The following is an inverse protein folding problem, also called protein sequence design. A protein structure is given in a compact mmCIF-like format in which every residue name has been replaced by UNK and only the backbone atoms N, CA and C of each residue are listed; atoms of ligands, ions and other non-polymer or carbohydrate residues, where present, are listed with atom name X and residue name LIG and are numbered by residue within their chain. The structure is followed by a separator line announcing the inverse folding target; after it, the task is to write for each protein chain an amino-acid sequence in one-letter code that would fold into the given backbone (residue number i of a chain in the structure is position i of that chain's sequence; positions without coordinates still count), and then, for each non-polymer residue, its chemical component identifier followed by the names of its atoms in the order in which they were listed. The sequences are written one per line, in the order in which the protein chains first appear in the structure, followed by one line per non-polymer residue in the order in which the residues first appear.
data_IF_094612360285
#
_entry.id   IF_094612360285
#
_cell.length_a   1.000
_cell.length_b   1.000
_cell.length_c   1.000
_cell.angle_alpha   90.00
_cell.angle_beta   90.00
_cell.angle_gamma   90.00
#
_symmetry.space_group_name_H-M   'P 1'
#
loop_
_entity.id
_entity.type
_entity.pdbx_description
1 polymer ?
#
# COMPACT_ATOMS: atom_id res chain seq x y z
N UNK A 1 -52.41 25.88 22.20
CA UNK A 1 -50.77 25.61 22.09
C UNK A 1 -50.50 24.91 21.28
N UNK A 2 -50.25 25.62 20.15
CA UNK A 2 -49.83 24.21 18.60
C UNK A 2 -48.44 24.54 18.38
N UNK A 3 -47.87 23.41 18.90
CA UNK A 3 -46.08 23.34 18.78
C UNK A 3 -45.43 23.27 17.74
N UNK A 4 -45.39 24.97 17.21
CA UNK A 4 -44.59 25.09 15.82
C UNK A 4 -43.21 24.47 15.79
N UNK A 5 -43.38 23.30 15.09
CA UNK A 5 -41.97 22.08 15.03
C UNK A 5 -41.54 22.85 14.22
N UNK A 6 -40.31 23.74 14.15
CA UNK A 6 -39.24 24.42 13.58
C UNK A 6 -38.95 23.30 12.72
N UNK A 7 -39.47 22.82 11.34
CA UNK A 7 -38.89 22.03 10.65
C UNK A 7 -37.50 22.86 10.18
N UNK A 8 -36.61 21.94 10.08
CA UNK A 8 -35.22 22.12 9.94
C UNK A 8 -35.21 22.62 8.70
N UNK A 9 -34.86 23.52 8.10
CA UNK A 9 -34.94 23.80 6.49
C UNK A 9 -33.98 22.57 5.15
N UNK A 10 -34.15 23.30 4.21
CA UNK A 10 -33.63 22.34 3.13
C UNK A 10 -31.98 22.10 3.30
N UNK A 11 -31.03 23.04 3.27
CA UNK A 11 -30.12 23.11 3.22
C UNK A 11 -29.42 22.13 4.43
N UNK A 12 -30.21 22.41 5.57
CA UNK A 12 -29.35 21.69 7.02
C UNK A 12 -29.73 19.91 6.83
N UNK A 13 -31.33 19.71 6.16
CA UNK A 13 -30.78 18.30 6.16
C UNK A 13 -30.43 17.88 4.78
N UNK A 14 -29.71 18.75 3.83
CA UNK A 14 -29.10 18.19 2.63
C UNK A 14 -27.84 18.15 3.40
N UNK A 15 -27.38 18.64 4.33
CA UNK A 15 -26.18 18.68 5.34
C UNK A 15 -25.63 17.37 6.15
N UNK A 16 -27.16 17.42 6.83
CA UNK A 16 -27.00 16.07 7.88
C UNK A 16 -27.16 14.91 6.99
N UNK A 17 -27.65 14.59 5.99
CA UNK A 17 -28.29 13.45 4.85
C UNK A 17 -26.34 13.31 4.74
N UNK A 18 -25.78 13.90 4.31
CA UNK A 18 -24.39 14.21 3.58
C UNK A 18 -23.36 13.66 4.45
N UNK A 19 -23.65 14.56 6.05
CA UNK A 19 -22.32 14.13 6.56
C UNK A 19 -23.00 12.28 7.20
N UNK A 20 -23.98 12.09 7.38
CA UNK A 20 -24.17 10.52 7.57
C UNK A 20 -24.01 9.28 6.87
N UNK A 21 -24.22 9.80 5.60
CA UNK A 21 -23.69 9.01 4.40
C UNK A 21 -22.01 8.92 4.49
N UNK A 22 -21.80 10.13 4.50
CA UNK A 22 -19.99 10.13 4.76
C UNK A 22 -19.23 9.43 5.72
N UNK A 23 -19.84 9.34 6.92
CA UNK A 23 -19.57 8.48 8.09
C UNK A 23 -19.91 7.20 7.83
N UNK A 24 -20.84 6.92 7.77
CA UNK A 24 -21.35 5.50 7.45
C UNK A 24 -20.93 4.68 6.37
N UNK A 25 -19.99 5.40 4.96
CA UNK A 25 -19.17 4.64 4.06
C UNK A 25 -18.06 4.40 4.74
N UNK A 26 -17.58 5.48 5.84
CA UNK A 26 -16.02 5.42 6.07
C UNK A 26 -15.69 4.34 7.18
N UNK A 27 -17.12 4.21 7.73
CA UNK A 27 -17.10 3.37 8.92
C UNK A 27 -17.24 1.72 8.53
N UNK A 28 -18.34 1.61 7.38
CA UNK A 28 -18.55 0.83 6.91
C UNK A 28 -17.08 -0.24 5.76
N UNK A 29 -16.21 1.12 5.32
CA UNK A 29 -15.03 1.04 4.36
C UNK A 29 -14.17 -0.01 5.95
N UNK A 30 -13.65 0.75 6.95
CA UNK A 30 -12.44 0.33 7.52
C UNK A 30 -13.33 -0.48 8.26
N UNK A 31 -14.67 -1.18 8.79
CA UNK A 31 -15.37 -2.19 9.03
C UNK A 31 -14.80 -3.53 8.31
N UNK A 32 -14.97 -4.07 7.20
CA UNK A 32 -15.02 -4.15 6.00
C UNK A 32 -13.69 -4.47 5.90
N UNK A 33 -12.46 -3.87 6.04
CA UNK A 33 -10.99 -3.80 5.81
C UNK A 33 -10.28 -4.90 6.58
N UNK A 34 -11.14 -4.22 8.63
CA UNK A 34 -10.63 -4.77 9.10
C UNK A 34 -10.97 -6.33 9.49
N UNK A 35 -12.07 -6.66 8.78
CA UNK A 35 -13.01 -7.89 9.09
C UNK A 35 -12.14 -8.64 7.93
N UNK A 36 -11.12 -9.92 8.39
CA UNK A 36 -10.43 -10.55 7.16
C UNK A 36 -11.69 -11.27 6.64
N UNK A 37 -12.84 -11.14 6.04
CA UNK A 37 -13.47 -11.31 5.11
C UNK A 37 -13.27 -11.29 3.95
N UNK A 38 -13.26 -12.80 3.33
CA UNK A 38 -12.96 -12.75 2.06
C UNK A 38 -13.11 -11.62 0.58
N UNK A 39 -13.39 -10.74 0.99
CA UNK A 39 -13.39 -9.70 -0.40
C UNK A 39 -12.50 -8.95 -0.56
N UNK A 40 -11.79 -8.94 -1.85
CA UNK A 40 -10.55 -8.31 -1.94
C UNK A 40 -11.01 -6.81 -1.64
N UNK A 41 -9.56 -6.18 -1.14
CA UNK A 41 -9.60 -4.60 -0.38
C UNK A 41 -10.08 -3.60 -1.94
N UNK A 42 -9.78 -3.84 -3.08
CA UNK A 42 -9.84 -3.35 -4.17
C UNK A 42 -11.45 -3.10 -4.66
N UNK A 43 -12.63 -4.04 -4.17
CA UNK A 43 -13.66 -4.46 -4.23
C UNK A 43 -14.04 -2.97 -2.99
N UNK A 44 -13.80 -3.28 -2.22
CA UNK A 44 -14.52 -2.84 -1.05
C UNK A 44 -13.90 -1.43 -1.43
N UNK A 45 -13.10 -1.03 -2.02
CA UNK A 45 -12.83 0.45 -1.87
C UNK A 45 -13.65 1.01 -2.91
N UNK A 46 -14.16 0.02 -4.10
CA UNK A 46 -14.82 0.61 -5.27
C UNK A 46 -16.00 1.22 -4.74
N UNK A 47 -17.05 0.34 -4.01
CA UNK A 47 -18.37 1.02 -3.41
C UNK A 47 -17.81 1.45 -2.20
N UNK A 48 -17.17 1.51 -1.61
CA UNK A 48 -16.75 2.11 -0.33
C UNK A 48 -15.57 3.19 -0.14
N UNK A 49 -15.40 4.42 -0.89
CA UNK A 49 -14.28 4.83 -1.45
C UNK A 49 -13.86 5.05 -0.04
N UNK A 50 -12.58 5.34 0.64
CA UNK A 50 -11.97 5.65 2.08
C UNK A 50 -12.45 7.11 2.28
N UNK A 51 -13.46 7.27 2.56
CA UNK A 51 -13.84 9.02 2.76
C UNK A 51 -13.59 9.13 4.70
N UNK A 52 -13.30 7.85 5.20
CA UNK A 52 -11.70 8.26 6.29
C UNK A 52 -11.22 7.39 6.29
N UNK A 53 -9.67 7.85 6.37
CA UNK A 53 -8.57 7.02 6.02
C UNK A 53 -8.28 6.06 7.23
N UNK A 54 -7.84 5.07 6.49
CA UNK A 54 -7.76 3.73 7.21
C UNK A 54 -6.92 3.82 8.27
N UNK A 55 -6.22 4.68 8.36
CA UNK A 55 -4.75 5.04 9.64
C UNK A 55 -5.38 5.91 10.58
N UNK A 56 -6.51 6.68 10.37
CA UNK A 56 -7.42 7.17 11.19
C UNK A 56 -8.22 5.81 12.66
N UNK A 57 -8.74 5.00 11.95
CA UNK A 57 -9.01 3.46 12.91
C UNK A 57 -7.78 3.15 13.89
N UNK A 58 -6.81 3.27 12.61
CA UNK A 58 -5.00 2.75 13.41
C UNK A 58 -4.89 3.62 14.60
N UNK A 59 -5.20 4.76 14.76
CA UNK A 59 -4.76 5.87 15.61
C UNK A 59 -5.37 5.08 17.13
N UNK A 60 -4.16 5.55 17.85
CA UNK A 60 -4.76 5.69 19.70
C UNK A 60 -5.79 5.96 20.37
N UNK A 61 -6.85 5.68 21.14
CA UNK A 61 -7.91 6.57 21.67
C UNK A 61 -7.31 7.79 22.07
N UNK A 62 -7.80 8.88 21.78
CA UNK A 62 -9.74 9.03 21.34
C UNK A 62 -9.25 9.29 20.08
N UNK A 63 -8.35 9.51 19.41
CA UNK A 63 -8.08 10.22 17.63
C UNK A 63 -9.06 9.56 16.61
N UNK A 64 -8.88 8.00 16.60
CA UNK A 64 -10.06 7.65 15.35
C UNK A 64 -11.80 8.28 15.50
N UNK A 65 -12.10 8.36 16.95
CA UNK A 65 -13.61 9.23 17.29
C UNK A 65 -13.30 10.62 17.16
N UNK A 66 -12.56 11.31 17.39
CA UNK A 66 -12.26 12.70 17.16
C UNK A 66 -12.20 12.96 15.64
N UNK A 67 -11.04 12.22 15.03
CA UNK A 67 -11.31 12.50 13.74
C UNK A 67 -11.96 12.27 12.52
N UNK A 68 -12.49 11.14 13.03
CA UNK A 68 -14.01 10.97 12.07
C UNK A 68 -15.23 12.26 12.20
N UNK A 69 -15.09 12.63 13.70
CA UNK A 69 -16.28 13.69 14.03
C UNK A 69 -15.69 15.33 13.64
N UNK A 70 -14.83 15.16 13.59
CA UNK A 70 -14.14 16.67 12.68
C UNK A 70 -14.42 16.39 11.33
N UNK A 71 -13.98 15.42 10.45
CA UNK A 71 -14.32 14.98 9.43
C UNK A 71 -15.91 15.40 8.84
N UNK A 72 -16.39 14.48 9.52
CA UNK A 72 -17.80 14.96 9.40
C UNK A 72 -18.33 16.33 9.27
N UNK A 73 -17.57 16.94 10.63
CA UNK A 73 -18.38 18.67 10.40
C UNK A 73 -18.00 19.06 9.92
N UNK A 74 -16.76 18.92 9.44
CA UNK A 74 -15.84 19.85 7.86
C UNK A 74 -16.72 19.95 7.01
N UNK A 75 -17.21 18.51 6.60
CA UNK A 75 -18.04 18.09 5.41
C UNK A 75 -19.26 19.00 5.18
N UNK A 76 -19.81 18.69 6.83
CA UNK A 76 -21.13 19.56 6.98
C UNK A 76 -21.49 21.07 6.65
N UNK A 77 -20.01 21.45 7.24
CA UNK A 77 -19.83 22.58 7.28
C UNK A 77 -19.49 23.79 5.91
N UNK A 78 -19.03 22.97 5.15
CA UNK A 78 -18.27 23.14 3.51
C UNK A 78 -19.42 23.08 2.72
N UNK A 79 -20.31 21.84 2.92
CA UNK A 79 -21.66 21.87 1.91
C UNK A 79 -22.84 22.53 2.46
N UNK A 80 -23.07 23.36 3.55
CA UNK A 80 -23.98 24.47 4.10
C UNK A 80 -23.24 25.66 3.77
N UNK A 81 -22.10 25.70 3.45
CA UNK A 81 -21.71 26.74 3.02
C UNK A 81 -21.37 27.11 1.34
N UNK A 82 -21.11 26.28 1.04
CA UNK A 82 -21.74 25.68 -0.85
C UNK A 82 -22.96 26.29 -1.22
N UNK A 83 -23.96 25.60 -0.33
CA UNK A 83 -25.39 25.31 -0.92
C UNK A 83 -26.22 27.03 -0.42
N UNK A 84 -25.59 27.79 0.67
CA UNK A 84 -25.49 29.16 0.54
C UNK A 84 -25.54 29.78 -0.19
N UNK A 85 -24.11 29.75 -0.69
CA UNK A 85 -23.58 30.70 -1.75
C UNK A 85 -24.23 30.70 -3.05
N UNK A 86 -24.21 28.71 -3.08
CA UNK A 86 -25.68 28.86 -4.43
C UNK A 86 -26.72 29.03 -4.77
N UNK A 87 -27.67 28.80 -3.70
CA UNK A 87 -28.33 29.43 -3.37
C UNK A 87 -29.04 30.73 -3.41
N UNK A 88 -28.32 31.34 -3.12
CA UNK A 88 -28.19 32.75 -3.75
C UNK A 88 -28.37 33.49 -4.63
N UNK A 89 -28.18 32.51 -5.72
CA UNK A 89 -27.78 32.92 -7.84
C UNK A 89 -29.56 32.53 -8.23
N UNK A 90 -30.03 31.47 -7.83
CA UNK A 90 -30.78 30.42 -8.10
C UNK A 90 -32.30 30.65 -7.97
N UNK A 91 -32.94 31.75 -7.24
CA UNK A 91 -34.18 32.10 -7.55
C UNK A 91 -35.12 32.65 -7.94
N UNK A 92 -34.45 32.63 -9.42
CA UNK A 92 -35.27 33.16 -10.15
C UNK A 92 -35.70 32.38 -11.37
N UNK A 93 -34.93 31.35 -11.73
CA UNK A 93 -35.64 30.42 -12.84
C UNK A 93 -35.30 29.22 -12.17
N UNK A 94 -36.32 28.49 -11.85
CA UNK A 94 -36.27 27.36 -11.30
C UNK A 94 -37.37 26.28 -12.64
N UNK A 95 -35.97 25.10 -13.16
CA UNK A 95 -36.02 24.09 -13.87
C UNK A 95 -35.68 22.62 -12.62
N UNK A 96 -36.17 22.08 -12.35
CA UNK A 96 -36.12 21.02 -11.47
C UNK A 96 -34.19 19.89 -11.63
N UNK A 97 -34.18 20.44 -12.79
CA UNK A 97 -33.04 19.84 -13.14
C UNK A 97 -31.53 20.31 -12.97
N UNK A 98 -31.43 21.80 -12.95
CA UNK A 98 -30.27 22.45 -12.70
C UNK A 98 -29.84 22.53 -11.21
N UNK A 99 -31.15 22.34 -10.35
CA UNK A 99 -31.08 22.31 -8.73
C UNK A 99 -30.18 20.95 -8.41
N UNK A 100 -31.19 19.69 -8.70
CA UNK A 100 -30.23 19.05 -8.18
C UNK A 100 -28.62 18.73 -8.93
N UNK A 101 -28.43 19.70 -9.84
CA UNK A 101 -27.00 19.17 -10.48
C UNK A 101 -26.19 20.17 -9.91
N UNK A 102 -26.37 21.44 -9.36
CA UNK A 102 -25.85 22.62 -8.57
C UNK A 102 -25.64 21.82 -7.53
N UNK A 103 -26.93 20.86 -6.58
CA UNK A 103 -26.57 20.95 -5.23
C UNK A 103 -25.45 19.48 -4.64
N UNK A 104 -25.05 18.36 -6.03
CA UNK A 104 -24.64 17.55 -6.27
C UNK A 104 -22.87 17.75 -6.36
N UNK A 105 -22.88 19.03 -7.43
CA UNK A 105 -21.26 19.82 -7.44
C UNK A 105 -20.87 20.37 -5.73
N UNK A 106 -21.82 21.24 -5.22
CA UNK A 106 -21.38 21.69 -3.78
C UNK A 106 -20.80 19.93 -2.99
N UNK A 107 -21.67 19.37 -3.21
CA UNK A 107 -21.24 18.04 -2.20
C UNK A 107 -19.98 17.50 -2.45
N UNK A 108 -19.36 17.41 -3.97
CA UNK A 108 -18.40 17.07 -4.75
C UNK A 108 -17.39 17.77 -4.07
N UNK A 109 -17.67 18.96 -4.06
CA UNK A 109 -16.55 20.59 -3.86
C UNK A 109 -16.08 20.12 -2.39
N UNK A 110 -17.34 20.10 -1.57
CA UNK A 110 -17.02 19.69 -0.49
C UNK A 110 -16.47 18.40 0.21
N UNK A 111 -16.48 17.49 -0.37
CA UNK A 111 -15.81 16.36 -0.11
C UNK A 111 -14.20 16.62 -0.68
N UNK A 112 -13.93 16.83 -1.45
CA UNK A 112 -12.61 18.00 -1.91
C UNK A 112 -11.98 18.62 -1.01
N UNK A 113 -12.93 19.45 -0.46
CA UNK A 113 -12.84 20.86 0.76
C UNK A 113 -12.13 19.82 1.78
N UNK A 114 -12.48 19.20 2.64
CA UNK A 114 -12.10 17.93 3.12
C UNK A 114 -11.05 17.34 3.40
N UNK A 115 -11.24 16.65 2.37
CA UNK A 115 -10.31 15.86 1.80
C UNK A 115 -8.44 16.90 2.37
N UNK A 116 -8.93 18.19 1.29
CA UNK A 116 -7.58 19.11 1.11
C UNK A 116 -6.94 19.39 2.53
N UNK A 117 -8.08 19.66 3.37
CA UNK A 117 -7.41 20.10 4.92
C UNK A 117 -6.68 18.68 5.78
N UNK A 118 -7.55 17.47 5.60
CA UNK A 118 -7.29 16.38 5.88
C UNK A 118 -5.48 16.25 5.23
N UNK A 119 -5.40 16.49 3.96
CA UNK A 119 -3.81 16.16 3.57
C UNK A 119 -3.39 17.01 4.26
N UNK A 120 -3.48 18.23 3.63
CA UNK A 120 -2.96 19.29 5.19
C UNK A 120 -1.99 19.07 6.20
N UNK A 121 -2.83 19.01 7.08
CA UNK A 121 -2.63 18.15 8.32
C UNK A 121 -1.54 16.71 7.86
N UNK A 122 -1.45 15.94 7.10
CA UNK A 122 -0.28 15.27 7.03
C UNK A 122 0.63 15.64 6.57
N UNK A 123 0.84 16.53 5.68
CA UNK A 123 1.70 17.30 5.03
C UNK A 123 2.22 18.01 6.72
N UNK A 124 1.96 18.68 7.27
CA UNK A 124 2.83 18.98 8.66
C UNK A 124 2.98 18.17 9.72
N UNK A 125 2.14 16.89 9.64
CA UNK A 125 2.93 15.78 10.19
C UNK A 125 4.22 14.56 9.87
N UNK A 126 4.29 15.28 8.71
CA UNK A 126 5.33 14.81 8.10
C UNK A 126 6.33 15.83 8.03
N UNK A 127 6.66 16.74 8.80
CA UNK A 127 7.38 17.70 8.60
C UNK A 127 8.81 17.23 9.63
N UNK A 128 10.16 17.47 9.27
CA UNK A 128 10.91 18.12 7.56
C UNK A 128 10.66 16.51 7.11
N UNK A 129 10.29 16.68 6.15
CA UNK A 129 10.19 15.72 4.77
C UNK A 129 11.34 14.97 5.08
N UNK A 130 11.56 13.77 4.59
CA UNK A 130 12.90 13.10 4.24
C UNK A 130 12.99 12.79 2.56
N UNK A 131 12.07 13.08 1.77
CA UNK A 131 11.86 13.60 0.60
C UNK A 131 10.40 14.58 -0.19
N UNK A 132 10.86 15.81 -0.57
CA UNK A 132 10.37 16.56 -1.18
C UNK A 132 9.16 15.46 -1.58
N UNK A 133 9.16 14.43 -2.28
CA UNK A 133 8.01 13.70 -2.90
C UNK A 133 7.40 13.17 -2.60
N UNK A 134 8.22 12.63 -0.96
CA UNK A 134 7.13 11.74 -0.13
C UNK A 134 5.75 12.77 0.57
N UNK A 135 5.85 14.44 0.00
CA UNK A 135 4.84 15.12 0.85
C UNK A 135 3.42 15.33 -0.19
N UNK A 136 3.30 14.35 -1.06
CA UNK A 136 2.23 14.58 -2.01
C UNK A 136 1.90 13.15 -2.49
N UNK A 137 2.19 12.17 -1.54
CA UNK A 137 1.58 10.27 -1.74
C UNK A 137 0.51 10.52 -0.87
N UNK A 138 0.67 10.95 0.49
CA UNK A 138 -1.25 11.45 0.90
C UNK A 138 -2.05 12.06 0.37
N UNK A 139 -1.45 13.25 -0.55
CA UNK A 139 -2.76 14.20 -0.74
C UNK A 139 -3.14 13.21 -1.81
N UNK A 140 -2.69 12.75 -3.19
CA UNK A 140 -3.39 12.67 -4.53
C UNK A 140 -4.74 11.40 -3.95
N UNK A 141 -3.95 10.44 -3.25
CA UNK A 141 -4.76 9.43 -3.17
C UNK A 141 -6.45 9.62 -1.78
N UNK A 142 -6.03 11.41 -1.16
CA UNK A 142 -7.54 11.17 -0.08
C UNK A 142 -7.87 12.36 -0.79
N UNK A 143 -7.55 12.69 -1.99
CA UNK A 143 -8.31 13.75 -2.45
C UNK A 143 -8.90 13.17 -3.83
N UNK A 144 -8.45 12.65 -4.28
CA UNK A 144 -8.69 11.15 -5.55
C UNK A 144 -10.04 10.27 -4.98
N UNK A 145 -10.09 9.94 -3.48
CA UNK A 145 -10.94 8.71 -2.90
C UNK A 145 -12.07 10.46 -2.61
N UNK A 146 -12.19 11.08 -2.36
CA UNK A 146 -13.44 11.93 -1.75
C UNK A 146 -13.99 12.44 -3.04
N UNK A 147 -13.37 12.97 -4.11
CA UNK A 147 -13.98 12.97 -5.19
C UNK A 147 -14.32 12.25 -6.06
N UNK A 148 -14.52 10.39 -5.74
CA UNK A 148 -14.45 9.46 -6.51
C UNK A 148 -15.62 9.52 -5.36
N UNK A 149 -15.80 9.72 -4.06
CA UNK A 149 -17.08 9.24 -2.70
C UNK A 149 -18.16 10.30 -3.15
N UNK A 150 -17.93 11.71 -3.38
CA UNK A 150 -18.85 12.83 -3.95
C UNK A 150 -19.76 12.34 -5.25
N UNK A 151 -19.00 11.25 -6.32
CA UNK A 151 -19.38 10.93 -7.66
C UNK A 151 -20.42 9.90 -7.49
N UNK A 152 -20.09 9.11 -6.56
CA UNK A 152 -20.48 7.92 -6.19
C UNK A 152 -21.70 7.93 -5.38
N UNK A 153 -21.70 8.59 -4.20
CA UNK A 153 -22.49 8.60 -3.16
C UNK A 153 -22.83 10.40 -2.88
N UNK A 154 -22.69 11.24 -3.36
CA UNK A 154 -23.05 12.86 -3.23
C UNK A 154 -24.15 12.77 -4.25
N UNK A 155 -24.84 12.24 -5.11
CA UNK A 155 -26.41 12.14 -5.75
C UNK A 155 -27.56 11.94 -5.09
N UNK A 156 -27.22 11.24 -3.74
CA UNK A 156 -28.14 10.90 -2.67
C UNK A 156 -28.66 11.91 -2.18
N UNK A 157 -27.91 12.83 -1.28
CA UNK A 157 -28.26 13.70 -0.48
C UNK A 157 -28.83 15.02 -1.56
N UNK A 158 -28.00 15.07 -2.92
CA UNK A 158 -28.67 16.09 -3.91
C UNK A 158 -30.05 15.93 -4.35
N UNK A 159 -30.35 13.91 -4.45
CA UNK A 159 -31.77 13.62 -5.06
C UNK A 159 -32.42 13.83 -3.66
N UNK A 160 -32.26 13.71 -2.93
CA UNK A 160 -33.30 14.46 -1.52
C UNK A 160 -33.67 15.08 -1.18
N UNK A 161 -32.20 16.31 -1.46
CA UNK A 161 -32.50 18.16 -1.53
C UNK A 161 -33.49 18.69 -2.11
N UNK A 162 -33.26 18.27 -3.60
CA UNK A 162 -34.30 18.43 -4.95
C UNK A 162 -35.63 17.89 -4.77
N UNK A 163 -36.09 16.96 -4.31
CA UNK A 163 -37.33 16.18 -3.64
C UNK A 163 -38.32 17.58 -2.77
N UNK A 164 -36.89 17.61 -2.09
CA UNK A 164 -37.85 18.59 -0.09
C UNK A 164 -37.99 19.77 -1.04
N UNK A 165 -37.35 20.52 -2.12
CA UNK A 165 -37.20 21.83 -2.15
C UNK A 165 -38.64 21.86 -3.54
N UNK A 166 -39.06 20.99 -4.20
CA UNK A 166 -39.87 20.66 -5.00
C UNK A 166 -41.10 20.55 -4.58
N UNK A 167 -41.09 19.94 -3.05
CA UNK A 167 -42.46 19.53 -2.50
C UNK A 167 -42.68 20.69 -1.82
N UNK A 168 -41.82 21.48 -1.26
CA UNK A 168 -42.20 22.80 -0.58
C UNK A 168 -42.62 23.99 -1.77
N UNK A 169 -41.90 24.06 -3.00
CA UNK A 169 -42.58 24.76 -3.41
C UNK A 169 -43.82 24.84 -4.23
N UNK A 170 -44.06 23.18 -4.19
CA UNK A 170 -45.63 22.99 -3.97
C UNK A 170 -46.77 23.37 -3.50
N UNK A 171 -46.35 23.20 -1.98
CA UNK A 171 -47.30 23.69 -1.30
C UNK A 171 -47.29 25.07 -0.76
N UNK A 172 -46.68 25.57 -1.51
CA UNK A 172 -47.01 27.73 -0.85
C UNK A 172 -46.16 28.42 -1.99
N UNK A 173 -47.64 28.44 -2.49
CA UNK A 173 -47.07 29.58 -4.52
C UNK A 173 -46.79 30.99 -4.10
N UNK A 174 -47.08 31.04 -2.41
CA UNK A 174 -46.74 33.01 -2.37
C UNK A 174 -45.71 33.07 -1.87
N UNK A 175 -45.18 34.35 -3.07
CA UNK A 175 -43.88 34.42 -2.90
C UNK A 175 -42.70 34.79 -1.74
N UNK A 176 -41.79 34.24 -1.47
CA UNK A 176 -41.61 34.03 0.13
C UNK A 176 -40.90 35.16 0.43
N UNK A 177 -41.26 36.03 1.61
CA UNK A 177 -40.99 37.53 1.87
C UNK A 177 -39.54 37.27 1.59
N UNK A 178 -38.54 38.55 1.80
CA UNK A 178 -37.00 38.37 1.81
C UNK A 178 -36.52 38.46 3.36
N UNK A 179 -35.64 37.37 3.01
CA UNK A 179 -35.96 37.00 4.79
C UNK A 179 -34.51 37.71 5.19
N UNK A 180 -34.46 38.44 6.67
CA UNK A 180 -33.59 39.45 7.28
C UNK A 180 -32.33 38.88 6.78
N UNK A 181 -31.34 39.77 6.49
CA UNK A 181 -30.22 39.70 6.45
C UNK A 181 -29.10 39.40 7.24
N UNK A 182 -28.97 37.92 7.64
CA UNK A 182 -28.77 37.34 8.32
C UNK A 182 -27.05 37.35 8.03
N UNK A 183 -26.12 37.76 9.05
CA UNK A 183 -24.65 37.97 9.00
C UNK A 183 -24.08 37.15 8.57
N UNK A 184 -23.47 36.93 7.12
CA UNK A 184 -23.02 36.29 6.48
C UNK A 184 -21.48 35.85 6.77
N UNK A 185 -20.61 35.97 7.92
CA UNK A 185 -19.93 36.05 8.72
C UNK A 185 -19.63 34.48 9.34
N UNK A 186 -20.71 34.27 9.64
CA UNK A 186 -20.87 32.66 11.08
C UNK A 186 -20.30 31.45 10.66
N UNK A 187 -20.96 31.47 9.05
CA UNK A 187 -20.86 29.71 8.81
C UNK A 187 -19.68 29.65 8.45
N UNK A 188 -18.99 30.96 7.55
CA UNK A 188 -17.81 31.32 7.13
C UNK A 188 -16.71 30.94 8.29
N UNK A 189 -16.87 31.71 9.21
CA UNK A 189 -15.84 31.18 10.24
C UNK A 189 -15.99 29.71 11.08
N UNK A 190 -17.19 29.68 11.22
CA UNK A 190 -17.65 28.05 11.33
C UNK A 190 -17.04 27.05 10.63
N UNK A 191 -17.15 27.12 9.54
CA UNK A 191 -16.25 26.52 7.88
C UNK A 191 -14.89 26.23 8.60
N UNK A 192 -14.37 27.36 8.68
CA UNK A 192 -12.98 27.69 8.49
C UNK A 192 -12.04 27.15 9.83
N UNK A 193 -13.09 27.69 10.93
CA UNK A 193 -12.65 26.72 12.20
C UNK A 193 -12.28 25.53 12.15
N UNK A 194 -13.56 24.53 12.04
CA UNK A 194 -13.19 23.51 12.06
C UNK A 194 -12.44 22.69 11.08
N UNK A 195 -12.41 23.29 9.77
CA UNK A 195 -11.66 22.90 8.84
C UNK A 195 -9.77 22.63 9.56
N UNK A 196 -9.54 24.27 10.22
CA UNK A 196 -8.03 24.51 10.76
C UNK A 196 -8.00 23.73 11.90
N UNK A 197 -8.97 23.35 13.05
CA UNK A 197 -9.22 22.33 13.79
C UNK A 197 -8.85 20.32 13.34
N UNK A 198 -9.68 20.18 12.37
CA UNK A 198 -8.94 19.15 11.67
C UNK A 198 -7.80 18.96 11.23
N UNK A 199 -7.72 19.64 10.20
CA UNK A 199 -5.96 20.11 10.16
C UNK A 199 -4.98 19.90 11.45
N UNK A 200 -4.88 20.43 12.29
CA UNK A 200 -4.17 21.02 13.33
C UNK A 200 -4.30 18.90 13.82
N UNK A 201 -5.40 18.38 14.28
CA UNK A 201 -6.47 16.93 14.89
C UNK A 201 -5.15 15.99 14.24
N UNK A 202 -4.99 15.87 13.03
CA UNK A 202 -4.16 15.04 12.54
C UNK A 202 -2.79 14.54 12.59
N UNK A 203 -1.59 15.91 13.06
CA UNK A 203 -0.34 15.49 13.74
C UNK A 203 -0.38 15.70 15.16
N UNK A 204 -1.47 15.44 15.64
CA UNK A 204 -1.88 15.37 17.23
C UNK A 204 -1.61 14.22 17.36
N UNK A 205 -2.66 12.89 16.33
CA UNK A 205 -2.78 11.97 16.12
C UNK A 205 -1.82 11.07 16.04
N UNK A 206 -1.44 11.87 15.13
CA UNK A 206 -0.18 10.59 15.02
C UNK A 206 1.08 11.15 15.81
N UNK A 207 1.39 11.80 16.42
CA UNK A 207 2.79 12.46 17.68
C UNK A 207 1.83 11.79 18.62
N UNK A 208 0.81 11.78 19.10
CA UNK A 208 0.27 10.80 20.01
C UNK A 208 0.14 9.09 19.54
N UNK A 209 -0.48 8.55 18.97
CA UNK A 209 0.26 7.27 18.49
C UNK A 209 1.30 6.62 18.21
N UNK A 210 2.05 7.48 18.10
CA UNK A 210 3.44 6.99 18.06
C UNK A 210 4.47 6.87 19.05
N UNK A 211 3.99 7.97 19.95
CA UNK A 211 4.70 7.51 21.37
C UNK A 211 3.86 6.57 22.50
N UNK A 212 2.55 6.46 22.07
CA UNK A 212 2.02 5.41 22.55
C UNK A 212 2.42 4.09 22.02
N UNK A 213 2.55 4.09 21.03
CA UNK A 213 3.75 2.44 20.36
C UNK A 213 4.81 2.67 20.87
N UNK A 214 5.96 3.88 21.18
CA UNK A 214 7.29 3.79 21.54
C UNK A 214 7.01 3.46 23.23
N UNK A 215 6.01 4.24 23.24
CA UNK A 215 5.77 3.12 25.42
C UNK A 215 5.63 1.87 25.68
N UNK A 216 4.20 1.32 24.24
CA UNK A 216 4.10 -0.26 24.67
C UNK A 216 5.52 -1.22 24.46
N UNK A 217 6.66 -0.45 23.61
CA UNK A 217 7.75 -1.08 23.48
C UNK A 217 8.57 -1.46 25.02
N UNK A 218 8.01 -0.66 25.88
CA UNK A 218 8.85 -0.50 26.97
C UNK A 218 8.40 -0.78 28.27
N UNK A 219 6.89 -1.07 28.10
CA UNK A 219 6.28 -2.11 29.05
C UNK A 219 5.85 -3.78 29.61
N UNK A 220 7.12 -4.03 28.87
CA UNK A 220 6.77 -5.57 28.86
C UNK A 220 7.38 -5.59 30.09
N UNK A 221 6.55 -6.58 30.82
CA UNK A 221 6.45 -7.07 32.14
C UNK A 221 7.15 -8.27 32.00
N UNK A 222 8.39 -8.75 32.16
CA UNK A 222 8.81 -10.00 31.94
C UNK A 222 7.40 -11.55 31.64
N UNK A 223 7.64 -11.14 30.09
CA UNK A 223 6.70 -12.38 29.61
C UNK A 223 7.60 -13.55 29.91
N UNK A 224 7.45 -14.84 30.13
CA UNK A 224 7.45 -15.74 30.30
C UNK A 224 8.57 -15.98 28.77
N UNK A 225 9.56 -16.58 28.57
CA UNK A 225 9.88 -16.64 27.22
C UNK A 225 9.74 -17.09 26.02
N UNK A 226 8.44 -16.00 25.45
CA UNK A 226 8.13 -16.43 23.81
C UNK A 226 8.94 -17.32 23.11
N UNK A 227 9.31 -18.62 22.97
CA UNK A 227 10.40 -19.20 21.73
C UNK A 227 10.21 -18.27 20.51
N UNK A 228 11.52 -17.42 20.60
CA UNK A 228 11.67 -16.82 19.51
C UNK A 228 11.14 -17.37 18.01
N UNK A 229 10.62 -16.95 17.30
CA UNK A 229 10.14 -18.27 16.17
C UNK A 229 11.62 -18.14 15.42
N UNK A 230 11.69 -19.05 15.55
CA UNK A 230 13.00 -19.59 14.75
C UNK A 230 12.93 -19.49 13.14
N UNK A 231 13.51 -18.73 12.61
CA UNK A 231 13.85 -17.98 11.01
C UNK A 231 13.50 -19.32 10.38
N UNK A 232 12.27 -19.43 9.38
CA UNK A 232 12.22 -21.03 9.13
C UNK A 232 13.01 -20.53 7.52
N UNK A 233 14.16 -20.39 7.61
CA UNK A 233 14.87 -20.32 5.92
C UNK A 233 14.44 -21.49 5.45
N UNK A 234 14.77 -20.97 4.06
CA UNK A 234 14.87 -22.45 2.85
C UNK A 234 15.93 -23.57 3.33
N UNK A 235 15.49 -24.94 3.65
CA UNK A 235 16.17 -26.28 4.00
C UNK A 235 17.08 -26.43 3.33
N UNK A 236 18.30 -26.90 3.90
CA UNK A 236 19.48 -26.73 3.26
C UNK A 236 19.62 -27.95 2.06
N UNK A 237 18.40 -28.83 1.95
CA UNK A 237 18.44 -29.92 0.83
C UNK A 237 17.18 -29.50 0.06
N UNK A 238 16.69 -29.32 -1.00
CA UNK A 238 15.79 -29.73 -1.89
C UNK A 238 15.04 -31.00 -1.71
N UNK A 239 13.66 -31.10 -2.06
CA UNK A 239 13.28 -32.26 -3.42
C UNK A 239 13.92 -32.34 -3.88
N UNK A 240 14.57 -33.96 -4.87
CA UNK A 240 15.11 -33.83 -5.49
C UNK A 240 14.31 -34.12 -6.45
N UNK A 241 14.19 -33.43 -8.08
CA UNK A 241 13.00 -33.16 -8.90
C UNK A 241 13.50 -34.27 -10.09
N UNK A 242 14.91 -34.88 -10.05
CA UNK A 242 15.37 -36.10 -10.70
C UNK A 242 16.20 -37.45 -9.80
N UNK A 243 16.40 -38.35 -10.47
CA UNK A 243 17.47 -39.06 -9.69
C UNK A 243 18.84 -38.89 -10.23
N UNK A 244 19.70 -38.96 -8.90
CA UNK A 244 21.02 -38.53 -9.21
C UNK A 244 21.82 -39.74 -9.65
N UNK A 245 22.41 -38.78 -10.40
CA UNK A 245 23.86 -40.13 -11.33
C UNK A 245 24.73 -40.21 -10.34
N UNK A 246 25.09 -41.46 -10.82
CA UNK A 246 25.79 -42.31 -9.74
C UNK A 246 27.62 -41.81 -9.41
N UNK A 247 27.86 -40.58 -10.40
CA UNK A 247 28.80 -39.96 -10.02
C UNK A 247 28.63 -38.60 -9.88
N UNK A 248 27.52 -38.04 -9.57
CA UNK A 248 27.30 -36.16 -9.22
C UNK A 248 28.09 -35.88 -8.65
N UNK A 249 28.64 -34.34 -9.00
CA UNK A 249 28.99 -33.67 -8.14
C UNK A 249 28.19 -33.51 -6.49
N UNK A 250 28.10 -34.14 -5.15
CA UNK A 250 27.59 -33.78 -4.32
C UNK A 250 27.76 -32.21 -3.38
N UNK A 251 26.86 -31.77 -2.94
CA UNK A 251 27.17 -30.75 -2.22
C UNK A 251 28.67 -30.92 -1.32
N UNK A 252 28.26 -31.65 -0.54
CA UNK A 252 29.49 -32.31 0.36
C UNK A 252 30.14 -32.46 -0.05
N UNK A 253 30.48 -32.35 -1.71
CA UNK A 253 31.91 -33.07 -2.60
C UNK A 253 32.42 -31.51 -2.94
N UNK A 254 31.88 -30.36 -2.77
CA UNK A 254 32.31 -29.25 -3.51
C UNK A 254 32.44 -28.20 -2.80
N UNK A 255 33.19 -27.19 -3.05
CA UNK A 255 32.65 -25.90 -2.89
C UNK A 255 32.33 -24.57 -3.30
N UNK A 256 31.65 -23.80 -3.30
CA UNK A 256 30.58 -22.78 -3.65
C UNK A 256 30.87 -21.70 -3.87
N UNK A 257 31.44 -20.85 -4.20
CA UNK A 257 31.85 -19.38 -4.59
C UNK A 257 30.58 -18.82 -5.09
N UNK A 258 29.91 -17.39 -4.56
CA UNK A 258 29.23 -16.45 -5.64
C UNK A 258 30.17 -15.37 -5.79
N UNK A 259 29.94 -14.47 -6.68
CA UNK A 259 30.84 -13.50 -7.52
C UNK A 259 29.86 -12.12 -6.67
N UNK A 260 30.87 -11.30 -7.15
CA UNK A 260 29.95 -10.07 -6.97
C UNK A 260 29.03 -9.26 -8.25
N UNK A 261 27.63 -8.80 -7.73
CA UNK A 261 26.87 -8.82 -8.78
C UNK A 261 27.36 -7.56 -9.52
N UNK A 262 26.88 -7.77 -11.00
CA UNK A 262 27.32 -6.85 -12.25
C UNK A 262 26.34 -6.57 -12.79
N UNK A 263 26.09 -5.45 -13.44
CA UNK A 263 24.66 -4.78 -14.12
C UNK A 263 25.26 -3.32 -14.90
N UNK A 264 24.15 -3.75 -16.25
CA UNK A 264 23.67 -2.94 -17.15
C UNK A 264 22.36 -2.75 -17.58
N UNK A 265 22.30 -1.46 -17.60
CA UNK A 265 21.25 -1.09 -18.29
C UNK A 265 19.91 -1.56 -17.90
N UNK A 266 19.96 -1.75 -16.10
CA UNK A 266 18.69 -2.34 -15.63
C UNK A 266 18.77 -3.53 -15.08
N UNK A 267 19.70 -4.48 -15.68
CA UNK A 267 20.20 -5.75 -15.47
C UNK A 267 21.08 -5.86 -14.66
N UNK A 268 20.73 -7.48 -13.85
CA UNK A 268 22.13 -8.15 -12.48
C UNK A 268 22.38 -9.09 -13.39
N UNK A 269 24.01 -9.45 -12.89
CA UNK A 269 24.23 -10.61 -13.24
C UNK A 269 24.93 -11.26 -11.92
N UNK A 270 25.04 -12.51 -11.87
CA UNK A 270 26.03 -12.73 -10.77
C UNK A 270 26.17 -14.50 -10.90
N UNK A 271 27.76 -14.63 -10.97
CA UNK A 271 28.72 -15.55 -11.42
C UNK A 271 28.75 -16.84 -10.15
N UNK A 272 28.44 -18.03 -10.30
CA UNK A 272 28.58 -18.99 -9.07
C UNK A 272 29.73 -20.17 -9.40
N UNK A 273 30.78 -20.15 -9.27
CA UNK A 273 31.76 -20.91 -8.95
C UNK A 273 31.66 -22.26 -8.38
N UNK A 274 31.69 -23.08 -8.74
CA UNK A 274 31.85 -24.19 -8.38
C UNK A 274 33.08 -25.60 -8.20
N UNK A 275 33.53 -25.94 -6.89
CA UNK A 275 34.98 -26.12 -7.61
C UNK A 275 34.48 -27.51 -6.77
N UNK A 276 35.30 -28.74 -7.01
CA UNK A 276 35.24 -30.11 -6.52
C UNK A 276 36.33 -30.13 -5.43
N UNK A 277 35.96 -30.36 -4.46
CA UNK A 277 37.34 -30.71 -3.16
C UNK A 277 37.42 -31.89 -2.26
N UNK A 278 36.34 -32.82 -3.34
CA UNK A 278 36.62 -34.52 -2.89
C UNK A 278 38.45 -34.66 -3.56
N UNK A 279 38.67 -35.99 -3.59
CA UNK A 279 39.88 -36.69 -3.89
C UNK A 279 39.61 -37.42 -5.09
N UNK A 280 38.34 -37.42 -5.48
CA UNK A 280 38.03 -38.53 -6.70
C UNK A 280 36.89 -36.96 -7.30
N UNK A 281 37.00 -37.58 -9.23
CA UNK A 281 36.17 -37.24 -10.23
C UNK A 281 34.96 -36.65 -10.13
N UNK A 282 34.09 -36.02 -10.14
CA UNK A 282 32.51 -35.72 -9.74
C UNK A 282 32.47 -34.80 -11.60
N UNK A 283 31.18 -35.24 -11.69
CA UNK A 283 29.90 -35.11 -12.97
C UNK A 283 28.88 -33.70 -12.53
N UNK A 284 29.15 -32.63 -13.36
CA UNK A 284 27.78 -31.75 -13.22
C UNK A 284 27.24 -32.01 -13.92
N UNK A 285 25.85 -32.07 -14.22
CA UNK A 285 24.94 -32.34 -15.04
C UNK A 285 22.99 -31.76 -15.02
N UNK A 286 23.33 -30.55 -14.90
CA UNK A 286 21.91 -30.01 -13.90
C UNK A 286 22.07 -28.42 -14.26
N UNK A 287 21.16 -27.85 -14.13
CA UNK A 287 21.36 -26.39 -13.54
C UNK A 287 21.39 -26.35 -11.96
N UNK A 288 21.94 -25.40 -11.49
CA UNK A 288 22.28 -25.37 -9.71
C UNK A 288 20.42 -25.47 -9.00
N UNK A 289 20.82 -25.58 -8.22
CA UNK A 289 19.63 -25.32 -7.36
C UNK A 289 19.70 -24.32 -6.55
N UNK A 290 19.58 -23.53 -6.48
CA UNK A 290 19.63 -21.82 -5.88
C UNK A 290 17.92 -21.81 -5.09
N UNK A 291 18.20 -21.02 -3.67
CA UNK A 291 17.27 -20.25 -2.85
C UNK A 291 17.58 -18.90 -2.56
N UNK A 292 16.89 -18.82 -2.01
CA UNK A 292 16.90 -16.99 -1.06
C UNK A 292 16.51 -16.71 -0.09
N UNK A 293 17.27 -16.61 0.83
CA UNK A 293 16.85 -15.75 2.13
C UNK A 293 16.87 -14.30 2.29
N UNK A 294 16.25 -13.40 3.13
CA UNK A 294 16.78 -12.49 4.23
C UNK A 294 17.79 -11.85 4.48
N UNK A 295 17.99 -11.11 4.99
CA UNK A 295 19.30 -11.34 5.69
C UNK A 295 19.22 -11.13 7.34
N UNK A 296 17.76 -11.61 7.74
CA UNK A 296 17.44 -12.10 9.08
C UNK A 296 17.27 -13.61 9.04
N UNK A 297 17.66 -13.90 7.66
CA UNK A 297 17.68 -15.85 7.45
C UNK A 297 16.32 -16.08 7.62
N UNK A 298 15.10 -15.48 7.17
CA UNK A 298 14.05 -15.95 6.16
C UNK A 298 13.90 -16.28 5.06
N UNK A 299 13.41 -17.44 4.41
CA UNK A 299 12.79 -17.78 3.26
C UNK A 299 12.47 -16.55 2.51
N UNK A 300 12.55 -16.37 1.44
CA UNK A 300 11.85 -15.48 0.23
C UNK A 300 11.38 -16.41 -1.09
N UNK A 301 10.12 -16.10 -1.40
CA UNK A 301 10.13 -16.60 -2.12
C UNK A 301 10.01 -16.11 -3.98
N UNK A 302 11.34 -16.72 -4.36
CA UNK A 302 11.89 -15.99 -5.78
C UNK A 302 11.58 -17.55 -6.76
N UNK A 303 11.00 -16.68 -8.09
CA UNK A 303 10.63 -17.77 -9.25
C UNK A 303 12.10 -18.16 -9.76
N UNK A 304 12.62 -19.56 -9.85
CA UNK A 304 13.77 -19.42 -10.14
C UNK A 304 13.58 -19.95 -11.74
N UNK A 305 13.97 -19.55 -12.91
CA UNK A 305 13.72 -19.97 -14.20
C UNK A 305 14.90 -20.42 -14.71
N UNK A 306 15.35 -21.46 -14.83
CA UNK A 306 16.14 -22.01 -15.83
C UNK A 306 16.08 -21.69 -17.28
N UNK A 307 17.51 -21.04 -17.66
CA UNK A 307 17.59 -20.34 -19.10
C UNK A 307 18.57 -18.63 -18.61
N UNK A 308 18.84 -18.42 -20.05
CA UNK A 308 19.95 -17.58 -20.24
C UNK A 308 19.07 -15.52 -19.58
N UNK A 309 19.48 -14.66 -20.08
CA UNK A 309 19.14 -13.12 -19.72
C UNK A 309 19.62 -12.34 -20.54
N UNK A 310 19.15 -11.22 -20.21
CA UNK A 310 19.61 -10.06 -20.73
C UNK A 310 21.21 -10.00 -20.32
N UNK A 311 21.62 -10.46 -19.21
CA UNK A 311 23.57 -10.38 -18.71
C UNK A 311 23.98 -11.99 -19.11
N UNK A 312 23.16 -12.68 -19.30
CA UNK A 312 23.80 -14.37 -19.22
C UNK A 312 23.31 -15.04 -20.30
N UNK A 313 24.20 -15.83 -21.22
CA UNK A 313 23.64 -17.07 -21.85
C UNK A 313 24.13 -17.98 -21.42
N UNK A 314 22.67 -19.36 -21.86
CA UNK A 314 22.50 -20.50 -21.16
C UNK A 314 23.36 -21.54 -22.31
N UNK A 315 24.53 -22.52 -22.02
CA UNK A 315 25.04 -22.96 -22.87
C UNK A 315 23.98 -24.26 -22.59
N UNK A 316 22.91 -24.07 -21.65
CA UNK A 316 21.99 -25.66 -21.81
C UNK A 316 23.04 -26.71 -20.83
N UNK A 317 22.32 -27.55 -20.43
CA UNK A 317 22.58 -29.01 -19.34
C UNK A 317 23.48 -29.59 -20.39
N UNK A 318 24.62 -30.00 -20.34
CA UNK A 318 25.57 -30.69 -20.70
C UNK A 318 26.67 -31.42 -19.32
N UNK A 319 26.88 -32.56 -19.97
CA UNK A 319 28.16 -33.45 -19.07
C UNK A 319 29.10 -32.56 -18.47
N UNK A 320 29.78 -32.28 -17.59
CA UNK A 320 30.83 -31.35 -17.25
C UNK A 320 31.77 -32.60 -16.09
N UNK A 321 32.51 -32.92 -16.91
CA UNK A 321 33.60 -33.90 -15.66
C UNK A 321 34.23 -32.82 -14.77
N UNK A 322 34.36 -32.72 -13.84
CA UNK A 322 35.69 -32.23 -12.72
C UNK A 322 36.23 -33.03 -12.11
N UNK A 323 37.91 -33.10 -12.12
CA UNK A 323 38.99 -33.41 -11.64
C UNK A 323 38.70 -32.70 -10.12
N UNK A 324 39.94 -33.68 -9.48
CA UNK A 324 40.06 -33.04 -7.77
C UNK A 324 40.62 -31.66 -8.23
N UNK A 325 40.35 -30.47 -7.40
CA UNK A 325 40.70 -28.97 -7.64
C UNK A 325 39.74 -28.57 -8.54
N UNK A 326 39.20 -29.28 -9.52
CA UNK A 326 38.74 -28.45 -11.11
C UNK A 326 37.63 -27.60 -10.90
N UNK A 327 37.49 -26.90 -11.26
CA UNK A 327 36.12 -25.58 -11.24
C UNK A 327 35.40 -25.71 -12.63
N UNK A 328 33.64 -25.38 -12.05
CA UNK A 328 32.95 -24.89 -13.13
C UNK A 328 32.19 -23.47 -12.41
N UNK A 329 31.33 -22.91 -13.89
CA UNK A 329 30.70 -21.61 -13.00
C UNK A 329 28.98 -22.17 -13.93
N UNK A 330 28.73 -21.27 -13.30
CA UNK A 330 26.72 -20.72 -13.59
C UNK A 330 26.98 -19.45 -13.27
N UNK A 331 25.55 -18.97 -14.13
CA UNK A 331 25.53 -17.38 -13.68
C UNK A 331 24.18 -17.55 -13.73
N UNK A 332 23.63 -16.50 -12.60
CA UNK A 332 22.51 -16.03 -12.29
C UNK A 332 22.09 -14.10 -12.63
N UNK A 333 20.99 -14.11 -13.65
CA UNK A 333 20.43 -13.01 -14.28
C UNK A 333 19.15 -12.55 -13.46
N UNK A 334 19.31 -11.12 -12.97
CA UNK A 334 17.62 -10.71 -13.30
C UNK A 334 17.59 -8.94 -13.41
N UNK A 335 16.10 -8.60 -13.30
CA UNK A 335 16.11 -7.17 -13.47
C UNK A 335 16.08 -6.12 -12.29
N UNK A 336 16.96 -5.30 -12.33
CA UNK A 336 17.41 -4.38 -11.04
C UNK A 336 15.48 -4.44 -10.16
N UNK A 337 15.42 -4.98 -9.01
CA UNK A 337 14.06 -4.85 -8.84
C UNK A 337 13.69 -3.22 -7.80
N UNK A 338 12.80 -2.75 -7.52
CA UNK A 338 13.25 -1.48 -6.28
C UNK A 338 12.85 -2.12 -5.00
N UNK A 339 13.92 -2.50 -4.57
CA UNK A 339 13.96 -2.82 -3.29
C UNK A 339 14.04 -1.58 -1.69
N UNK A 340 13.32 -0.70 -2.14
CA UNK A 340 12.81 0.42 -1.06
C UNK A 340 11.34 -0.29 -0.47
N UNK A 341 11.46 -0.68 0.94
CA UNK A 341 10.55 -1.39 1.44
C UNK A 341 9.93 -2.20 1.74
N UNK A 342 10.78 -3.20 0.65
CA UNK A 342 10.26 -4.68 0.57
C UNK A 342 11.89 -5.40 1.22
N UNK A 343 11.58 -7.09 1.24
CA UNK A 343 11.90 -7.97 2.20
C UNK A 343 13.10 -7.84 1.00
N UNK A 344 14.38 -7.96 1.53
CA UNK A 344 15.33 -8.56 0.00
C UNK A 344 16.20 -9.66 0.58
N UNK A 345 16.84 -10.11 -0.04
CA UNK A 345 17.92 -11.27 -0.16
C UNK A 345 19.18 -10.77 0.44
N UNK A 346 19.85 -11.19 1.46
CA UNK A 346 21.07 -11.25 2.39
C UNK A 346 21.56 -12.22 2.32
N UNK A 347 20.92 -13.53 1.87
CA UNK A 347 21.83 -14.78 1.92
C UNK A 347 21.28 -15.48 0.41
N UNK A 348 22.05 -16.41 0.15
CA UNK A 348 21.67 -17.01 -0.95
C UNK A 348 22.23 -18.23 -0.66
N UNK A 349 21.61 -19.45 -0.72
CA UNK A 349 21.87 -20.98 -0.86
C UNK A 349 21.29 -21.63 -2.08
N UNK A 350 23.24 -22.40 -2.50
CA UNK A 350 23.29 -22.90 -3.81
C UNK A 350 23.75 -24.72 -3.16
N UNK A 351 23.20 -25.28 -4.43
CA UNK A 351 23.81 -26.74 -4.51
C UNK A 351 24.14 -27.29 -6.04
N UNK A 352 24.88 -27.81 -6.18
CA UNK A 352 25.16 -28.77 -7.74
C UNK A 352 23.88 -28.82 -8.50
N UNK A 353 23.18 -29.22 -7.17
CA UNK A 353 21.75 -30.05 -8.73
C UNK A 353 19.97 -30.12 -7.21
N UNK A 354 19.36 -30.18 -7.40
CA UNK A 354 18.42 -30.36 -6.31
C UNK A 354 18.31 -31.65 -5.75
N UNK A 355 18.19 -31.71 -4.76
CA UNK A 355 18.30 -32.83 -3.47
C UNK A 355 19.51 -33.10 -2.97
N UNK A 356 20.59 -32.41 -2.61
CA UNK A 356 22.07 -32.55 -2.43
C UNK A 356 22.03 -31.52 -1.43
N UNK A 357 23.00 -31.19 -0.72
CA UNK A 357 23.42 -29.92 0.15
C UNK A 357 23.77 -28.77 -0.22
N UNK A 358 22.67 -27.85 -0.23
CA UNK A 358 22.81 -26.66 -0.41
C UNK A 358 24.33 -25.31 0.34
N UNK A 359 25.21 -25.02 -0.36
CA UNK A 359 25.72 -23.72 0.21
C UNK A 359 25.58 -22.42 0.39
N UNK A 360 25.19 -22.06 2.07
CA UNK A 360 24.73 -20.60 2.14
C UNK A 360 26.52 -19.78 1.75
N UNK A 361 26.14 -18.43 1.65
CA UNK A 361 26.34 -17.51 1.30
C UNK A 361 26.02 -15.69 1.49
N UNK A 362 26.34 -15.04 2.05
CA UNK A 362 26.00 -13.86 2.39
C UNK A 362 26.16 -13.10 1.86
N UNK A 363 24.78 -12.25 0.82
CA UNK A 363 24.99 -10.92 -0.11
C UNK A 363 24.00 -10.15 0.13
N UNK A 364 24.27 -8.88 -0.60
CA UNK A 364 23.74 -8.02 -0.28
C UNK A 364 22.96 -7.99 -2.23
N UNK A 365 21.92 -7.97 -2.22
CA UNK A 365 20.87 -8.08 -3.62
C UNK A 365 19.40 -7.74 -3.62
N UNK A 366 19.81 -6.68 -4.69
CA UNK A 366 18.41 -6.17 -5.09
C UNK A 366 17.14 -7.26 -5.72
N UNK A 367 17.39 -8.26 -5.29
CA UNK A 367 16.31 -9.52 -5.34
C UNK A 367 14.88 -9.48 -4.08
N UNK A 368 13.64 -9.01 -4.35
CA UNK A 368 12.81 -9.07 -3.36
C UNK A 368 11.93 -10.22 -3.38
N UNK A 369 11.06 -10.78 -2.57
CA UNK A 369 9.88 -11.43 -2.05
C UNK A 369 9.16 -11.53 -3.29
N UNK A 370 8.89 -12.62 -4.06
CA UNK A 370 7.98 -12.73 -5.33
C UNK A 370 8.87 -12.34 -6.70
N UNK A 371 10.11 -12.21 -6.51
CA UNK A 371 11.11 -11.97 -7.73
C UNK A 371 11.09 -13.05 -8.55
N UNK A 372 11.83 -12.79 -9.88
CA UNK A 372 12.38 -13.59 -10.57
C UNK A 372 13.50 -13.69 -11.19
N UNK A 373 14.21 -14.66 -11.16
CA UNK A 373 15.73 -15.16 -11.20
C UNK A 373 16.21 -16.05 -12.40
N UNK A 374 16.85 -15.85 -13.43
CA UNK A 374 17.28 -16.92 -14.50
C UNK A 374 18.23 -17.44 -13.97
N UNK A 375 18.74 -18.49 -14.17
CA UNK A 375 19.90 -19.48 -13.52
C UNK A 375 20.78 -20.23 -15.06
N UNK A 376 21.60 -20.10 -15.18
CA UNK A 376 22.19 -20.95 -16.66
C UNK A 376 22.87 -22.16 -16.26
N UNK A 377 22.49 -23.05 -16.90
CA UNK A 377 23.54 -25.06 -17.04
C UNK A 377 25.00 -24.18 -16.72
N UNK A 378 25.42 -24.99 -15.80
CA UNK A 378 26.83 -25.41 -15.90
C UNK A 378 27.60 -25.03 -16.77
N UNK A 379 29.11 -24.25 -16.94
CA UNK A 379 30.04 -24.65 -17.93
C UNK A 379 31.20 -24.58 -17.65
N UNK A 380 32.28 -25.02 -18.32
CA UNK A 380 33.99 -25.26 -17.49
C UNK A 380 34.25 -24.10 -17.42
N UNK A 381 34.80 -23.79 -16.48
CA UNK A 381 35.99 -22.57 -16.26
C UNK A 381 37.36 -23.01 -17.07
N UNK A 382 37.72 -22.47 -17.76
CA UNK A 382 38.95 -22.76 -18.60
C UNK A 382 40.24 -21.98 -17.89
N UNK A 383 41.19 -23.11 -17.45
CA UNK A 383 42.17 -22.54 -16.66
C UNK A 383 42.91 -21.54 -17.15
N UNK A 384 43.18 -21.06 -16.95
CA UNK A 384 44.07 -19.34 -17.38
C UNK A 384 45.57 -20.33 -17.47
N UNK A 385 45.69 -19.98 -18.96
CA UNK A 385 47.15 -20.67 -19.56
C UNK A 385 46.84 -21.82 -20.91
N UNK A 386 45.52 -22.35 -21.72
CA UNK A 386 45.37 -22.83 -22.56
C UNK A 386 44.95 -21.89 -23.97
N UNK A 387 46.09 -21.45 -24.43
CA UNK A 387 45.78 -20.42 -25.50
C UNK A 387 46.42 -21.30 -26.74
#
# INVERSE_FOLDING_TARGET
MEKEERTAGPALRITAISGLIWLLTGVLNGLILSSQTRIPAQFTRLFFPESIALRTWQSTQPWPILLTLFSVLTLMAFTFLLLRTAGLRSAKESTTFPGFLATWMCIILAAFGTAAFVSLGFVFASWPPARLAWLLEGVQPALFNAGYWGILWGWIPALAGSWVTARVAASDPVAPKPAPKQRDGLPVALAVLLALTLTAAVPAAHYYTQNAQAGAVISTTPAEPVPTPTPYGWADRSDAFQEAGENWCTGDAVSISVGEPEGATGHRGMGIVVTNTATQPCVLQSYPDIVFNNADGWAIEVMVVHGGSFMTDDPGVSEIPLAPGASAQAFIGWNAMAAAGDIRTGEILVAPFAGTLRHSSAVDLDIVDGGTVSVTAWQALEAPGAS
#
